data_IF_906106228704
#
_entry.id   IF_906106228704
#
_cell.length_a   1.000
_cell.length_b   1.000
_cell.length_c   1.000
_cell.angle_alpha   90.00
_cell.angle_beta   90.00
_cell.angle_gamma   90.00
#
_symmetry.space_group_name_H-M   'P 1'
#
loop_
_entity.id
_entity.type
_entity.pdbx_description
1 polymer ?
#
# COMPACT_ATOMS: atom_id res chain seq x y z
N UNK A 1 -10.90 -18.28 21.80
CA UNK A 1 -11.66 -17.48 20.35
C UNK A 1 -11.63 -17.71 19.23
N UNK A 2 -11.86 -18.06 18.25
CA UNK A 2 -11.24 -18.56 17.42
C UNK A 2 -10.44 -17.17 16.16
N UNK A 3 -9.22 -17.43 16.28
CA UNK A 3 -8.14 -16.69 16.04
C UNK A 3 -8.73 -16.17 14.27
N UNK A 4 -8.90 -16.83 13.53
CA UNK A 4 -9.52 -16.93 12.24
C UNK A 4 -10.70 -16.31 11.86
N UNK A 5 -11.59 -15.32 12.85
CA UNK A 5 -12.82 -14.90 13.28
C UNK A 5 -12.12 -13.06 13.49
N UNK A 6 -11.53 -12.76 13.18
CA UNK A 6 -11.11 -11.65 13.99
C UNK A 6 -11.20 -10.62 12.90
N UNK A 7 -10.52 -11.38 11.47
CA UNK A 7 -10.66 -10.07 10.38
C UNK A 7 -11.88 -10.20 9.21
N UNK A 8 -13.15 -11.26 10.09
CA UNK A 8 -14.09 -11.19 8.95
C UNK A 8 -15.14 -10.13 8.70
N UNK A 9 -15.31 -9.62 9.53
CA UNK A 9 -15.85 -8.72 9.36
C UNK A 9 -15.46 -7.57 8.57
N UNK A 10 -13.48 -7.20 8.77
CA UNK A 10 -13.29 -6.44 8.11
C UNK A 10 -13.28 -6.51 6.51
N UNK A 11 -12.89 -8.40 6.40
CA UNK A 11 -13.04 -8.45 4.86
C UNK A 11 -14.35 -8.66 4.58
N UNK A 12 -15.21 -8.64 4.83
CA UNK A 12 -16.99 -9.08 4.43
C UNK A 12 -17.25 -7.45 4.18
N UNK A 13 -17.15 -6.68 4.50
CA UNK A 13 -16.98 -5.34 4.57
C UNK A 13 -16.37 -4.81 3.01
N UNK A 14 -15.11 -4.90 3.36
CA UNK A 14 -13.95 -4.57 2.07
C UNK A 14 -15.19 -5.07 0.62
N UNK A 15 -15.28 -6.76 0.89
CA UNK A 15 -15.72 -6.83 -0.08
C UNK A 15 -16.77 -6.62 -0.73
N UNK A 16 -18.01 -5.87 0.19
CA UNK A 16 -19.30 -5.75 -0.12
C UNK A 16 -19.21 -4.07 -0.40
N UNK A 17 -18.40 -3.38 -0.37
CA UNK A 17 -18.00 -2.20 -0.67
C UNK A 17 -17.41 -2.24 -1.54
N UNK A 18 -16.39 -3.04 -2.11
CA UNK A 18 -15.64 -3.33 -3.91
C UNK A 18 -16.87 -3.57 -4.54
N UNK A 19 -17.75 -4.80 -4.35
CA UNK A 19 -18.47 -5.09 -5.06
C UNK A 19 -19.68 -4.43 -5.11
N UNK A 20 -20.30 -3.42 -4.66
CA UNK A 20 -20.82 -2.22 -4.44
C UNK A 20 -20.27 -1.00 -5.73
N UNK A 21 -19.03 -0.55 -5.15
CA UNK A 21 -18.51 0.16 -6.48
C UNK A 21 -18.46 -0.24 -7.53
N UNK A 22 -18.13 -1.59 -7.54
CA UNK A 22 -18.37 -2.31 -9.35
C UNK A 22 -19.22 -1.84 -10.19
N UNK A 23 -20.61 -2.34 -9.49
CA UNK A 23 -21.51 -2.30 -9.77
C UNK A 23 -22.65 -0.91 -10.18
N UNK A 24 -21.86 0.06 -9.42
CA UNK A 24 -22.66 1.06 -9.46
C UNK A 24 -21.47 2.31 -10.30
N UNK A 25 -20.51 2.01 -10.31
CA UNK A 25 -19.20 3.21 -10.91
C UNK A 25 -19.86 3.35 -12.49
N UNK A 26 -19.69 3.96 -13.19
CA UNK A 26 -20.15 4.33 -14.53
C UNK A 26 -18.78 3.84 -15.28
N UNK A 27 -18.32 3.73 -16.36
CA UNK A 27 -17.50 2.93 -17.23
C UNK A 27 -16.76 4.28 -17.56
N UNK A 28 -15.54 4.11 -17.03
CA UNK A 28 -13.96 5.24 -17.01
C UNK A 28 -13.77 6.31 -16.11
N UNK A 29 -15.18 6.30 -14.92
CA UNK A 29 -15.02 6.39 -13.53
C UNK A 29 -13.73 5.79 -12.67
N UNK A 30 -12.92 6.36 -12.01
CA UNK A 30 -12.04 5.75 -10.89
C UNK A 30 -12.92 5.68 -9.75
N UNK A 31 -12.39 4.01 -9.51
CA UNK A 31 -12.40 3.28 -8.95
C UNK A 31 -12.65 3.92 -6.88
N UNK A 32 -13.25 3.83 -5.96
CA UNK A 32 -12.97 4.22 -5.09
C UNK A 32 -12.01 3.31 -3.98
N UNK A 33 -10.87 4.00 -4.01
CA UNK A 33 -10.08 3.48 -3.13
C UNK A 33 -10.18 3.17 -1.57
N UNK A 34 -10.35 1.73 -1.40
CA UNK A 34 -10.81 1.09 0.07
C UNK A 34 -9.20 0.68 0.60
N UNK A 35 -9.02 1.36 1.45
CA UNK A 35 -7.94 0.69 2.58
C UNK A 35 -8.75 -0.58 3.92
N UNK A 36 -8.29 -1.50 4.32
CA UNK A 36 -8.44 -2.24 4.87
C UNK A 36 -7.43 -2.48 6.04
N UNK A 37 -7.72 -2.41 6.93
CA UNK A 37 -6.76 -2.81 7.77
C UNK A 37 -7.37 -4.16 8.27
N UNK A 38 -5.68 -5.09 8.45
CA UNK A 38 -5.79 -6.58 8.90
C UNK A 38 -5.13 -6.51 10.42
N UNK A 39 -5.66 -7.69 11.68
CA UNK A 39 -5.32 -7.82 12.26
C UNK A 39 -3.79 -8.92 12.17
N UNK A 40 -3.92 -9.58 11.19
CA UNK A 40 -2.37 -11.11 10.46
C UNK A 40 -2.55 -10.92 9.21
N UNK A 41 -1.36 -10.97 8.56
CA UNK A 41 -0.88 -11.11 7.02
C UNK A 41 -1.71 -12.23 6.24
N UNK A 42 -1.82 -13.80 7.33
CA UNK A 42 -2.43 -14.76 7.06
C UNK A 42 -4.03 -14.42 6.05
N UNK A 43 -4.22 -13.33 6.95
CA UNK A 43 -5.74 -13.01 6.57
C UNK A 43 -5.89 -12.57 5.03
N UNK A 44 -4.66 -11.79 4.25
CA UNK A 44 -4.55 -11.34 3.51
C UNK A 44 -5.36 -12.18 2.28
N UNK A 45 -5.02 -13.54 2.35
CA UNK A 45 -5.43 -14.62 1.40
C UNK A 45 -7.22 -14.51 0.74
N UNK A 46 -7.74 -13.66 2.17
CA UNK A 46 -9.15 -13.71 1.94
C UNK A 46 -9.48 -12.90 1.17
N UNK A 47 -9.16 -11.59 0.53
CA UNK A 47 -8.84 -10.13 0.21
C UNK A 47 -9.34 -11.13 -1.40
N UNK A 48 -10.16 -10.53 -1.75
CA UNK A 48 -10.28 -11.09 -3.78
C UNK A 48 -9.18 -9.71 -3.99
N UNK A 49 -8.29 -10.43 -5.24
CA UNK A 49 -7.48 -9.65 -6.01
C UNK A 49 -8.26 -9.65 -7.83
N UNK A 50 -8.55 -8.31 -8.18
CA UNK A 50 -9.21 -8.67 -9.14
C UNK A 50 -8.48 -7.90 -10.62
N UNK A 51 -6.78 -8.36 -9.90
CA UNK A 51 -5.92 -8.50 -11.05
C UNK A 51 -5.71 -9.62 -11.50
N UNK A 52 -6.38 -10.48 -11.13
CA UNK A 52 -6.60 -11.70 -11.23
C UNK A 52 -7.98 -11.33 -12.90
N UNK A 53 -7.98 -10.56 -13.10
CA UNK A 53 -9.00 -10.17 -14.51
C UNK A 53 -7.71 -9.58 -15.38
N UNK A 54 -6.49 -10.05 -15.02
CA UNK A 54 -5.52 -10.02 -16.41
C UNK A 54 -6.61 -10.92 -17.27
N UNK A 55 -6.73 -10.60 -18.64
CA UNK A 55 -7.06 -10.84 -19.93
C UNK A 55 -5.82 -12.41 -20.43
N UNK A 56 -4.64 -12.32 -19.70
CA UNK A 56 -3.31 -12.92 -19.85
C UNK A 56 -3.55 -14.18 -19.08
N UNK A 57 -4.23 -15.47 -19.64
CA UNK A 57 -3.68 -16.91 -18.58
C UNK A 57 -1.99 -17.34 -17.96
N UNK A 58 -1.54 -16.05 -18.99
CA UNK A 58 0.02 -16.62 -18.27
C UNK A 58 0.67 -15.52 -17.03
N UNK A 59 -0.05 -15.02 -16.95
CA UNK A 59 -0.02 -13.34 -15.96
C UNK A 59 -0.19 -14.24 -14.44
N UNK A 60 -1.58 -14.49 -15.10
CA UNK A 60 -2.40 -15.31 -14.03
C UNK A 60 -1.75 -16.33 -13.21
N UNK A 61 -1.13 -17.51 -14.19
CA UNK A 61 0.13 -18.20 -13.29
C UNK A 61 0.91 -18.04 -12.94
N UNK A 62 1.74 -16.85 -13.02
CA UNK A 62 2.89 -16.42 -12.51
C UNK A 62 2.58 -15.61 -11.10
N UNK A 63 1.19 -14.84 -11.25
CA UNK A 63 0.76 -14.08 -9.96
C UNK A 63 0.27 -15.26 -8.80
N UNK A 64 -0.27 -16.25 -9.24
CA UNK A 64 -0.91 -17.49 -8.30
C UNK A 64 0.75 -17.99 -8.14
N UNK A 65 1.20 -18.57 -8.82
CA UNK A 65 2.66 -18.78 -8.44
C UNK A 65 3.72 -18.25 -7.71
N UNK A 66 3.39 -17.00 -7.66
CA UNK A 66 4.01 -15.81 -6.67
C UNK A 66 3.70 -15.55 -4.78
N UNK A 67 2.35 -15.39 -5.44
CA UNK A 67 1.18 -15.77 -4.19
C UNK A 67 1.54 -16.92 -3.24
N UNK A 68 1.70 -18.40 -4.15
CA UNK A 68 1.68 -19.53 -3.08
C UNK A 68 3.02 -19.29 -2.59
N UNK A 69 3.93 -18.93 -3.37
CA UNK A 69 5.41 -18.71 -2.92
C UNK A 69 5.48 -18.02 -1.50
N UNK A 70 5.24 -16.90 -1.45
CA UNK A 70 4.92 -16.07 -0.74
C UNK A 70 3.88 -16.28 0.79
N UNK A 71 3.10 -16.91 0.17
CA UNK A 71 2.20 -17.40 1.30
C UNK A 71 2.93 -18.66 1.90
N UNK A 72 3.65 -19.63 1.40
CA UNK A 72 4.79 -20.86 1.84
C UNK A 72 5.31 -20.10 2.60
N UNK A 73 6.43 -19.41 2.66
CA UNK A 73 7.17 -18.60 3.18
C UNK A 73 6.49 -17.52 4.54
N UNK A 74 5.49 -17.35 5.28
CA UNK A 74 4.93 -16.53 5.91
C UNK A 74 5.41 -16.07 7.40
N UNK A 75 6.85 -17.17 7.26
CA UNK A 75 8.05 -16.73 8.30
C UNK A 75 8.26 -15.38 8.31
N UNK A 76 8.66 -15.02 7.37
CA UNK A 76 9.15 -13.39 6.86
C UNK A 76 8.07 -12.53 6.71
N UNK A 77 8.02 -11.36 7.78
CA UNK A 77 7.26 -10.27 7.24
C UNK A 77 6.95 -9.52 5.78
N UNK A 78 8.71 -9.63 5.37
CA UNK A 78 8.64 -8.61 4.50
C UNK A 78 8.29 -9.88 3.15
N UNK A 79 7.78 -10.99 3.10
CA UNK A 79 7.52 -11.68 1.73
C UNK A 79 6.33 -11.29 1.89
N UNK A 80 5.23 -10.96 2.91
CA UNK A 80 3.75 -9.99 2.58
C UNK A 80 4.18 -8.56 2.01
N UNK A 81 5.15 -8.12 1.89
CA UNK A 81 5.15 -6.89 1.33
C UNK A 81 5.17 -7.03 -0.18
N UNK A 82 5.90 -7.89 -1.14
CA UNK A 82 5.55 -8.99 -2.02
C UNK A 82 4.25 -8.89 -2.93
N UNK A 83 3.47 -9.55 -2.25
CA UNK A 83 1.66 -9.64 -2.63
C UNK A 83 1.67 -8.55 -3.10
N UNK A 84 0.95 -8.91 -4.36
CA UNK A 84 0.19 -7.89 -5.57
C UNK A 84 -1.13 -7.10 -5.08
N UNK A 85 -1.66 -7.87 -3.73
CA UNK A 85 -2.51 -7.05 -2.77
C UNK A 85 -2.29 -6.05 -2.28
N UNK A 86 -0.60 -6.43 -1.53
CA UNK A 86 -0.22 -5.29 -1.07
C UNK A 86 0.80 -4.09 -2.08
N UNK A 87 0.76 -4.43 -2.77
CA UNK A 87 1.76 -3.49 -3.61
C UNK A 87 1.68 -2.81 -4.66
N UNK A 88 0.37 -3.44 -5.22
CA UNK A 88 -0.74 -2.70 -6.40
C UNK A 88 -1.27 -1.76 -6.10
N UNK A 89 -1.62 -1.13 -4.62
CA UNK A 89 -2.43 0.36 -4.29
C UNK A 89 -4.07 0.01 -4.94
N UNK A 90 -4.26 -1.19 -5.46
CA UNK A 90 -5.82 -1.42 -5.61
C UNK A 90 -7.14 -1.73 -4.40
N UNK A 91 -6.43 -2.26 -3.43
CA UNK A 91 -6.79 -2.80 -2.52
C UNK A 91 -5.86 -2.55 -0.87
N UNK A 92 -5.62 -1.35 -0.70
CA UNK A 92 -4.43 -0.72 0.17
C UNK A 92 -4.85 -1.72 1.58
N UNK A 93 -3.70 -2.57 1.75
CA UNK A 93 -4.02 -3.37 2.60
C UNK A 93 -2.83 -2.94 3.55
N UNK A 94 -3.20 -2.27 5.10
CA UNK A 94 -2.58 -2.26 6.21
C UNK A 94 -2.33 -3.14 7.21
N UNK A 95 -1.07 -3.97 7.39
CA UNK A 95 -1.81 -4.76 8.36
C UNK A 95 -0.75 -4.10 10.14
N UNK A 96 -0.92 -4.16 11.15
CA UNK A 96 -1.36 -3.77 12.19
C UNK A 96 0.23 -4.03 12.94
N UNK A 97 0.63 -5.48 12.73
CA UNK A 97 1.64 -5.74 13.11
C UNK A 97 3.01 -4.95 12.86
N UNK A 98 3.23 -4.11 11.52
CA UNK A 98 4.04 -3.55 10.72
C UNK A 98 4.55 -2.42 11.64
N UNK A 99 3.52 -2.17 12.61
CA UNK A 99 4.18 -1.14 13.62
C UNK A 99 4.86 -1.86 14.44
N UNK A 100 4.55 -2.86 15.15
CA UNK A 100 5.68 -3.62 16.25
C UNK A 100 7.28 -3.46 15.58
N UNK A 101 7.52 -4.03 14.32
CA UNK A 101 8.71 -3.76 13.26
C UNK A 101 9.32 -2.42 13.65
N UNK A 102 8.69 -1.33 13.36
CA UNK A 102 8.95 -0.15 13.72
C UNK A 102 9.46 0.29 15.47
N UNK A 103 8.78 -0.26 16.17
CA UNK A 103 8.72 -0.20 17.59
C UNK A 103 10.40 -1.06 17.79
N UNK A 104 10.35 -2.44 17.21
CA UNK A 104 11.52 -3.00 17.34
C UNK A 104 13.06 -2.08 16.85
N UNK A 105 12.71 -1.18 16.26
CA UNK A 105 13.77 -0.99 15.48
C UNK A 105 13.96 0.68 16.39
N UNK A 106 13.39 0.91 16.79
CA UNK A 106 13.13 1.73 17.86
C UNK A 106 14.21 2.32 18.58
N UNK A 107 14.90 0.60 19.18
CA UNK A 107 16.11 0.63 20.12
C UNK A 107 17.15 0.81 19.20
N UNK A 108 17.63 0.80 17.93
CA UNK A 108 18.57 0.75 17.50
C UNK A 108 18.47 2.79 16.91
N UNK A 109 17.72 3.21 16.34
CA UNK A 109 17.31 4.44 16.12
C UNK A 109 16.16 5.10 16.74
N UNK A 110 16.57 5.40 18.12
CA UNK A 110 15.53 6.83 18.92
C UNK A 110 14.89 7.30 18.31
N UNK A 111 15.03 8.08 17.17
CA UNK A 111 14.13 9.17 16.37
C UNK A 111 12.96 8.34 15.04
N UNK A 112 13.35 7.26 15.09
CA UNK A 112 12.32 6.65 14.24
C UNK A 112 11.06 7.18 14.00
N UNK A 113 9.99 7.24 15.40
CA UNK A 113 9.11 7.22 15.96
C UNK A 113 8.57 8.71 15.23
N UNK A 114 10.02 9.68 15.46
CA UNK A 114 9.61 10.99 15.61
C UNK A 114 9.45 11.29 14.27
N UNK A 115 10.38 10.63 13.54
CA UNK A 115 10.19 10.81 11.93
C UNK A 115 9.11 10.03 11.42
N UNK A 116 8.22 9.35 11.65
CA UNK A 116 6.94 8.50 11.32
C UNK A 116 5.81 9.45 11.70
N UNK A 117 5.94 10.14 13.17
CA UNK A 117 5.19 11.17 13.10
C UNK A 117 5.15 12.65 12.39
N UNK A 118 6.45 13.03 11.96
CA UNK A 118 6.86 13.98 11.21
C UNK A 118 6.31 13.75 10.02
N UNK A 119 5.94 12.26 9.46
CA UNK A 119 5.74 11.65 7.96
C UNK A 119 4.28 11.60 7.87
N UNK A 120 3.34 11.72 8.54
CA UNK A 120 2.34 10.84 9.02
C UNK A 120 1.58 12.39 9.53
N UNK A 121 1.90 13.40 10.22
CA UNK A 121 0.61 14.54 10.46
C UNK A 121 1.29 15.61 9.87
N UNK A 122 2.85 15.72 9.44
CA UNK A 122 3.31 16.81 8.80
C UNK A 122 4.00 17.76 9.79
N UNK A 123 4.68 18.74 9.21
CA UNK A 123 4.97 19.60 10.74
C UNK A 123 4.03 20.68 11.05
N UNK A 124 3.68 20.53 12.44
CA UNK A 124 2.44 21.42 13.22
C UNK A 124 1.71 22.14 12.49
N UNK A 125 0.17 22.18 12.78
CA UNK A 125 -0.43 23.28 12.48
C UNK A 125 -0.32 24.94 12.57
N UNK A 126 0.56 25.57 13.14
CA UNK A 126 1.46 26.62 13.36
C UNK A 126 2.32 27.06 11.97
N UNK A 127 2.86 26.38 11.34
CA UNK A 127 4.06 26.50 10.45
C UNK A 127 3.39 26.75 9.50
N UNK A 128 3.06 28.04 8.22
CA UNK A 128 2.15 28.54 6.92
C UNK A 128 3.34 27.53 5.77
N UNK A 129 4.59 27.16 6.25
CA UNK A 129 5.62 26.64 5.56
C UNK A 129 5.39 24.84 5.57
N UNK A 130 4.67 24.27 6.39
CA UNK A 130 4.91 22.99 6.79
C UNK A 130 4.61 22.10 5.75
N UNK A 131 6.32 20.93 5.74
CA UNK A 131 6.18 20.38 4.88
C UNK A 131 5.23 18.88 5.04
N UNK A 132 4.83 18.40 3.66
CA UNK A 132 3.44 17.44 4.23
C UNK A 132 4.04 16.31 3.34
N UNK A 133 3.44 14.92 2.87
CA UNK A 133 3.56 14.44 2.06
C UNK A 133 2.51 14.06 1.06
N UNK A 134 2.78 14.48 -0.15
CA UNK A 134 1.30 14.55 -1.35
C UNK A 134 2.00 13.76 -2.17
N UNK A 135 0.90 13.17 -3.01
CA UNK A 135 1.22 12.57 -4.06
C UNK A 135 0.84 13.40 -5.37
N UNK A 136 2.19 13.30 -5.76
CA UNK A 136 1.99 14.54 -7.59
C UNK A 136 2.17 13.38 -8.60
N UNK A 137 0.96 13.95 -9.36
CA UNK A 137 1.35 12.84 -11.31
C UNK A 137 2.75 13.62 -11.57
N UNK A 138 3.61 12.41 -12.35
CA UNK A 138 4.76 13.08 -13.02
C UNK A 138 4.42 13.75 -14.06
N UNK A 139 5.13 15.00 -13.87
CA UNK A 139 4.54 15.61 -15.09
C UNK A 139 5.10 15.03 -16.62
N UNK A 140 4.03 15.48 -17.70
CA UNK A 140 4.36 15.10 -18.99
C UNK A 140 5.55 15.48 -19.51
N UNK A 141 6.07 16.52 -19.12
CA UNK A 141 8.13 16.69 -19.81
C UNK A 141 8.36 15.28 -19.13
N UNK A 142 8.51 14.68 -18.08
CA UNK A 142 8.98 13.92 -17.59
C UNK A 142 8.98 12.37 -18.00
N UNK A 143 7.73 12.00 -18.62
CA UNK A 143 7.53 10.96 -19.44
C UNK A 143 8.39 10.35 -20.17
N UNK A 144 8.70 8.66 -19.87
CA UNK A 144 9.94 8.33 -20.82
C UNK A 144 11.36 8.93 -20.50
N UNK A 145 11.23 9.31 -19.50
CA UNK A 145 12.74 10.06 -18.56
C UNK A 145 13.03 9.14 -17.52
N UNK A 146 14.36 9.41 -17.25
CA UNK A 146 15.13 8.24 -16.19
C UNK A 146 14.55 9.33 -14.65
N UNK A 147 13.95 8.50 -13.64
CA UNK A 147 13.39 9.14 -12.68
C UNK A 147 14.40 9.90 -12.19
N UNK A 148 16.14 9.66 -12.38
CA UNK A 148 17.05 10.74 -11.85
C UNK A 148 16.52 12.35 -12.18
N UNK A 149 16.63 12.46 -13.35
CA UNK A 149 16.02 13.84 -13.88
C UNK A 149 14.76 14.19 -13.63
N UNK A 150 13.82 13.57 -13.36
CA UNK A 150 12.80 13.99 -12.50
C UNK A 150 13.19 15.00 -11.23
N UNK A 151 13.71 13.43 -10.55
CA UNK A 151 14.44 13.85 -9.19
C UNK A 151 15.09 15.43 -8.95
N UNK A 152 16.25 15.44 -9.86
CA UNK A 152 17.13 16.54 -10.17
C UNK A 152 16.37 18.10 -9.82
N UNK A 153 15.36 17.77 -10.86
CA UNK A 153 14.33 19.10 -11.39
C UNK A 153 13.22 19.44 -10.23
N UNK A 154 12.75 18.35 -9.59
CA UNK A 154 11.67 18.45 -8.44
C UNK A 154 12.41 19.01 -7.31
N UNK A 155 13.61 18.58 -7.03
CA UNK A 155 14.74 18.94 -5.70
C UNK A 155 15.10 20.60 -6.14
N UNK A 156 15.58 20.75 -7.22
CA UNK A 156 15.41 22.72 -7.35
C UNK A 156 14.34 23.35 -7.37
N UNK A 157 12.93 22.41 -7.41
CA UNK A 157 11.98 23.21 -6.73
C UNK A 157 11.69 22.74 -5.50
N UNK A 158 12.44 22.46 -4.86
CA UNK A 158 12.34 22.20 -2.92
C UNK A 158 11.34 21.07 -2.89
N UNK A 159 10.96 20.47 -3.91
CA UNK A 159 10.57 18.86 -3.75
C UNK A 159 11.69 18.03 -3.36
N UNK A 160 10.92 17.15 -2.58
CA UNK A 160 11.77 16.18 -2.72
C UNK A 160 11.00 14.88 -2.86
N UNK A 161 11.00 13.86 -3.75
CA UNK A 161 10.24 12.63 -4.49
C UNK A 161 11.23 11.67 -3.38
N UNK A 162 9.88 10.80 -2.88
CA UNK A 162 10.36 9.68 -2.09
C UNK A 162 9.76 8.62 -3.36
N UNK A 163 10.58 7.26 -3.68
CA UNK A 163 9.72 6.09 -4.74
C UNK A 163 9.55 5.28 -3.74
N UNK A 164 8.39 4.80 -3.32
CA UNK A 164 7.92 3.39 -3.03
C UNK A 164 8.08 2.09 -4.22
#
# INVERSE_FOLDING_TARGET
>A
KDQNMLDTDAITLHRYVVECCECNCPPGSPMATVIVELSRPSSLRFLKDDLVRSENPSTLEAVKTLTKRVLSRADDPLDNICHPIYAAGTCKVFISNSLDAVLGNCNKYGCIIDLLHLLTFGEGATNEFGRVLDQIAVPILYHNKSYLECFVQMLVTQVFIIHF
#
